data_IF_520195799200
#
_entry.id   IF_520195799200
#
_cell.length_a   1.000
_cell.length_b   1.000
_cell.length_c   1.000
_cell.angle_alpha   90.00
_cell.angle_beta   90.00
_cell.angle_gamma   90.00
#
_symmetry.space_group_name_H-M   'P 1'
#
loop_
_entity.id
_entity.type
_entity.pdbx_description
1 polymer ?
#
# COMPACT_ATOMS: atom_id res chain seq x y z
N UNK A 1 19.63 -15.80 -25.38
CA UNK A 1 18.41 -15.12 -25.00
C UNK A 1 18.54 -14.79 -23.26
N UNK A 2 18.69 -13.37 -23.01
CA UNK A 2 18.48 -12.85 -21.73
C UNK A 2 17.75 -13.56 -21.02
N UNK A 3 17.11 -14.59 -19.83
CA UNK A 3 16.62 -15.35 -18.92
C UNK A 3 15.67 -13.57 -18.26
N UNK A 4 14.94 -13.72 -18.42
CA UNK A 4 13.75 -12.51 -17.51
C UNK A 4 13.65 -12.87 -16.54
N UNK A 5 14.70 -12.38 -14.91
CA UNK A 5 14.49 -12.98 -13.64
C UNK A 5 13.28 -11.85 -13.12
N UNK A 6 12.69 -12.70 -12.50
CA UNK A 6 11.57 -11.63 -11.76
C UNK A 6 12.01 -11.97 -10.31
N UNK A 7 11.71 -10.62 -9.62
CA UNK A 7 11.55 -10.71 -8.14
C UNK A 7 11.04 -11.74 -7.00
N UNK A 8 11.68 -12.17 -6.55
CA UNK A 8 11.40 -13.39 -5.73
C UNK A 8 9.95 -13.34 -4.51
N UNK A 9 9.68 -11.61 -4.44
CA UNK A 9 8.46 -11.38 -3.71
C UNK A 9 7.23 -11.51 -4.84
N UNK A 10 7.84 -11.00 -6.13
CA UNK A 10 7.01 -10.62 -7.19
C UNK A 10 6.18 -12.44 -7.41
N UNK A 11 7.44 -13.37 -7.46
CA UNK A 11 7.00 -14.98 -7.49
C UNK A 11 6.26 -15.41 -6.96
N UNK A 12 5.94 -14.78 -5.33
CA UNK A 12 5.53 -15.87 -4.64
C UNK A 12 4.35 -14.50 -4.78
N UNK A 13 3.90 -13.68 -4.89
CA UNK A 13 2.67 -13.07 -4.82
C UNK A 13 1.96 -13.60 -6.39
N UNK A 14 2.44 -14.18 -7.35
CA UNK A 14 1.50 -14.97 -7.91
C UNK A 14 1.20 -16.21 -7.60
N UNK A 15 1.91 -16.91 -6.87
CA UNK A 15 1.45 -18.09 -6.15
C UNK A 15 0.95 -18.26 -5.27
N UNK A 16 0.69 -17.24 -4.53
CA UNK A 16 -0.48 -16.73 -3.88
C UNK A 16 -2.17 -16.17 -4.53
N UNK A 17 -1.75 -16.00 -6.00
CA UNK A 17 -2.88 -15.65 -6.40
C UNK A 17 -3.43 -16.93 -7.03
N UNK A 18 -2.51 -17.85 -7.45
CA UNK A 18 -2.62 -19.29 -8.50
C UNK A 18 -3.21 -20.42 -7.37
N UNK A 19 -2.60 -20.51 -5.99
CA UNK A 19 -3.00 -21.11 -4.95
C UNK A 19 -4.17 -20.56 -4.26
N UNK A 20 -4.92 -19.18 -4.70
CA UNK A 20 -6.18 -18.72 -4.32
C UNK A 20 -7.48 -19.46 -5.34
N UNK A 21 -6.92 -19.35 -6.60
CA UNK A 21 -7.41 -19.76 -7.83
C UNK A 21 -7.98 -20.71 -6.97
N UNK A 22 -6.89 -22.22 -6.87
CA UNK A 22 -7.28 -23.21 -6.94
C UNK A 22 -8.02 -23.98 -5.90
N UNK A 23 -7.90 -23.13 -4.61
CA UNK A 23 -8.78 -23.24 -3.27
C UNK A 23 -10.10 -22.83 -4.03
N UNK A 24 -10.09 -21.56 -4.88
CA UNK A 24 -11.67 -21.30 -5.30
C UNK A 24 -12.39 -22.49 -6.47
N UNK A 25 -11.08 -22.88 -7.04
CA UNK A 25 -11.79 -24.39 -7.72
C UNK A 25 -11.91 -25.83 -6.97
N UNK A 26 -11.80 -25.77 -5.80
CA UNK A 26 -11.78 -27.12 -5.07
C UNK A 26 -13.48 -26.86 -4.45
N UNK A 27 -13.87 -25.29 -3.99
CA UNK A 27 -14.99 -25.43 -3.72
C UNK A 27 -16.25 -25.36 -4.39
N UNK A 28 -15.61 -24.98 -6.10
CA UNK A 28 -16.70 -25.08 -6.96
C UNK A 28 -16.70 -26.41 -7.94
N UNK A 29 -16.30 -27.23 -7.19
CA UNK A 29 -16.36 -28.71 -8.09
C UNK A 29 -15.66 -29.35 -8.75
N UNK A 30 -14.31 -27.96 -9.61
CA UNK A 30 -13.64 -27.98 -10.89
C UNK A 30 -13.14 -28.88 -10.98
N UNK A 31 -11.95 -29.17 -9.66
CA UNK A 31 -11.55 -29.73 -9.33
C UNK A 31 -11.24 -31.55 -8.32
N UNK A 32 -10.79 -32.61 -8.57
CA UNK A 32 -11.17 -33.42 -7.58
C UNK A 32 -10.90 -32.87 -6.35
N UNK A 33 -11.68 -33.37 -5.16
CA UNK A 33 -12.08 -33.14 -4.12
C UNK A 33 -10.83 -33.36 -3.06
N UNK A 34 -9.99 -34.87 -3.54
CA UNK A 34 -8.92 -35.23 -2.70
C UNK A 34 -7.60 -34.88 -3.21
N UNK A 35 -7.66 -34.01 -4.56
CA UNK A 35 -6.34 -33.31 -4.92
C UNK A 35 -5.79 -32.16 -3.99
N UNK A 36 -4.61 -32.83 -3.91
CA UNK A 36 -3.27 -31.64 -3.02
C UNK A 36 -3.20 -30.30 -4.03
N UNK A 37 -3.31 -28.81 -3.14
CA UNK A 37 -2.58 -27.70 -4.17
C UNK A 37 -1.65 -28.15 -4.70
N UNK A 38 -1.35 -27.87 -6.01
CA UNK A 38 0.06 -27.79 -6.37
C UNK A 38 1.32 -26.74 -6.82
N UNK A 39 0.19 -25.63 -6.05
CA UNK A 39 1.41 -24.49 -5.66
C UNK A 39 1.24 -24.34 -4.23
N UNK A 40 1.07 -24.82 -3.38
CA UNK A 40 1.24 -24.95 -1.92
C UNK A 40 2.42 -25.07 -1.49
N UNK A 41 3.54 -25.65 -2.16
CA UNK A 41 4.66 -26.32 -2.22
C UNK A 41 5.64 -25.16 -3.03
N UNK A 42 5.87 -24.28 -3.63
CA UNK A 42 6.42 -23.65 -4.66
C UNK A 42 7.00 -22.33 -4.48
N UNK A 43 6.30 -21.87 -3.06
CA UNK A 43 6.86 -20.92 -2.54
C UNK A 43 8.42 -20.84 -2.18
N UNK A 44 8.84 -19.93 -2.78
CA UNK A 44 10.51 -19.51 -2.49
C UNK A 44 10.76 -19.12 -1.54
N UNK A 45 11.16 -19.28 -0.96
CA UNK A 45 12.15 -18.68 0.34
C UNK A 45 12.59 -17.36 0.45
N UNK A 46 11.99 -16.51 1.01
CA UNK A 46 12.74 -14.69 1.21
C UNK A 46 13.30 -15.15 1.97
N UNK A 47 14.44 -15.50 2.49
CA UNK A 47 15.37 -14.77 3.51
C UNK A 47 14.94 -13.34 3.93
N UNK A 48 14.86 -12.77 4.96
CA UNK A 48 15.03 -11.71 5.30
C UNK A 48 16.79 -11.42 5.85
N UNK A 49 17.09 -11.35 4.27
CA UNK A 49 18.29 -10.97 4.23
C UNK A 49 18.61 -9.27 4.85
N UNK A 50 19.23 -9.28 5.90
CA UNK A 50 19.34 -7.66 6.01
C UNK A 50 19.81 -6.91 4.78
N UNK A 51 19.05 -5.96 4.99
CA UNK A 51 19.01 -5.08 3.62
C UNK A 51 20.88 -4.79 3.95
N UNK A 52 21.31 -5.21 2.60
CA UNK A 52 22.80 -4.68 2.52
C UNK A 52 22.43 -3.37 1.79
N UNK A 53 23.29 -2.46 2.23
CA UNK A 53 23.11 -0.94 1.55
C UNK A 53 22.35 -0.44 -0.19
N UNK A 54 22.37 -1.89 -1.16
CA UNK A 54 21.64 -1.67 -2.25
C UNK A 54 21.36 -3.04 -2.30
N UNK A 55 20.62 -3.54 -1.57
CA UNK A 55 19.68 -5.29 -1.94
C UNK A 55 18.24 -5.02 -1.07
N UNK A 56 17.46 -4.19 -0.68
CA UNK A 56 16.23 -4.33 -0.27
C UNK A 56 15.72 -2.78 -0.66
N UNK A 57 14.92 -2.70 -1.38
CA UNK A 57 14.23 -1.06 -1.48
C UNK A 57 13.30 -0.56 -0.31
N UNK A 58 14.48 -0.63 0.98
CA UNK A 58 13.49 0.16 1.82
C UNK A 58 14.20 1.50 1.74
N UNK A 59 12.65 2.67 1.23
CA UNK A 59 13.06 3.87 0.51
C UNK A 59 13.49 4.87 1.77
N UNK A 60 15.05 4.77 1.60
CA UNK A 60 15.35 5.90 2.31
C UNK A 60 15.25 7.03 2.88
N UNK A 61 15.21 7.21 4.42
CA UNK A 61 14.07 8.44 4.72
C UNK A 61 14.79 9.73 4.18
N UNK A 62 14.08 10.84 3.78
CA UNK A 62 15.06 12.38 3.30
C UNK A 62 15.27 12.79 4.36
N UNK A 63 16.74 13.39 4.64
CA UNK A 63 17.44 14.29 5.56
C UNK A 63 17.02 15.42 5.69
N UNK A 64 17.21 16.24 6.51
CA UNK A 64 16.93 17.33 6.18
C UNK A 64 17.38 18.28 5.37
N UNK A 65 18.76 18.76 4.93
CA UNK A 65 19.32 18.89 4.02
C UNK A 65 18.56 18.68 2.57
N UNK A 66 18.32 17.66 2.29
CA UNK A 66 17.68 17.17 1.41
C UNK A 66 16.41 17.69 0.90
N UNK A 67 15.53 17.63 1.95
CA UNK A 67 14.09 18.63 2.31
C UNK A 67 14.79 20.36 1.76
N UNK A 68 15.61 20.90 2.75
CA UNK A 68 16.02 21.98 2.05
C UNK A 68 16.67 22.10 0.66
N UNK A 69 17.29 21.23 -0.02
CA UNK A 69 17.81 21.25 -1.18
C UNK A 69 16.37 21.34 -2.19
N UNK A 70 15.01 20.42 -1.96
CA UNK A 70 14.42 20.16 -2.66
C UNK A 70 13.50 21.60 -2.76
N UNK A 71 13.18 22.30 -1.11
CA UNK A 71 12.12 23.49 -1.23
C UNK A 71 13.28 24.46 -1.88
N UNK A 72 14.25 24.30 -2.27
CA UNK A 72 15.12 25.58 -3.00
C UNK A 72 15.40 25.10 -4.20
N UNK A 73 14.48 24.30 -4.81
CA UNK A 73 14.81 23.93 -6.21
C UNK A 73 13.66 25.06 -7.31
N UNK A 74 14.11 25.30 -8.30
CA UNK A 74 13.73 25.99 -9.20
C UNK A 74 11.94 25.89 -9.54
N UNK A 75 10.98 24.70 -9.09
CA UNK A 75 10.32 24.41 -8.41
C UNK A 75 9.15 25.19 -7.32
N UNK A 76 9.96 25.77 -6.61
CA UNK A 76 9.62 26.54 -5.35
C UNK A 76 9.75 27.95 -5.44
N UNK A 77 11.52 28.18 -6.20
CA UNK A 77 11.98 29.52 -6.17
C UNK A 77 11.62 30.25 -7.36
N UNK A 78 11.20 29.24 -8.32
CA UNK A 78 10.94 30.40 -9.76
C UNK A 78 11.61 29.78 -10.93
N UNK A 79 11.30 29.38 -11.79
CA UNK A 79 11.54 28.67 -13.38
C UNK A 79 11.57 29.54 -14.06
N UNK A 80 12.21 28.85 -14.97
CA UNK A 80 12.43 30.17 -16.80
C UNK A 80 10.83 29.67 -17.32
N UNK A 81 10.47 28.85 -17.61
CA UNK A 81 9.21 28.65 -18.16
C UNK A 81 8.58 27.29 -17.87
N UNK A 82 7.20 27.13 -18.16
CA UNK A 82 6.77 26.16 -18.41
C UNK A 82 7.26 24.86 -18.21
N UNK A 83 7.91 25.26 -19.78
CA UNK A 83 8.35 23.46 -19.76
C UNK A 83 9.50 23.15 -19.51
N UNK A 84 10.48 24.23 -18.89
CA UNK A 84 11.51 23.88 -18.03
C UNK A 84 11.79 24.89 -16.96
N UNK A 85 10.98 23.42 -16.35
CA UNK A 85 10.80 24.43 -14.39
C UNK A 85 12.12 23.47 -13.69
N UNK A 86 12.79 22.61 -14.49
CA UNK A 86 14.31 22.38 -13.66
C UNK A 86 15.04 23.64 -13.65
N UNK A 87 15.10 24.29 -14.83
CA UNK A 87 15.79 25.54 -14.88
C UNK A 87 15.54 27.11 -14.09
N UNK A 88 16.33 27.26 -13.07
CA UNK A 88 16.05 28.29 -12.31
C UNK A 88 15.29 30.33 -13.14
N UNK A 89 14.50 30.64 -12.72
CA UNK A 89 13.82 31.57 -13.49
C UNK A 89 13.34 32.09 -12.55
N UNK A 90 12.11 33.79 -12.98
CA UNK A 90 11.83 34.37 -12.04
C UNK A 90 10.37 34.07 -12.33
N UNK A 91 9.94 33.05 -12.69
CA UNK A 91 8.25 32.44 -12.83
C UNK A 91 8.16 31.40 -11.81
N UNK A 92 7.08 31.41 -10.87
CA UNK A 92 6.47 30.72 -10.25
C UNK A 92 5.18 30.07 -10.48
N UNK A 93 5.17 29.12 -10.96
CA UNK A 93 3.94 28.14 -11.46
C UNK A 93 3.61 27.22 -9.86
N UNK A 94 2.36 27.68 -9.92
CA UNK A 94 1.41 26.81 -8.43
C UNK A 94 0.40 26.05 -9.03
N UNK A 95 0.84 24.96 -9.72
CA UNK A 95 0.24 23.62 -10.32
C UNK A 95 -0.01 22.79 -9.19
N UNK A 96 -0.49 21.90 -9.89
CA UNK A 96 -0.53 20.48 -8.96
C UNK A 96 1.14 19.76 -8.86
N UNK A 97 1.56 19.75 -9.58
CA UNK A 97 3.36 19.89 -8.85
C UNK A 97 3.67 20.27 -7.70
N UNK A 98 3.35 21.58 -7.61
CA UNK A 98 3.64 22.09 -7.01
C UNK A 98 2.68 22.13 -5.39
N UNK A 99 1.48 22.17 -5.51
CA UNK A 99 0.67 21.63 -4.12
C UNK A 99 0.76 20.40 -3.97
N UNK A 100 1.17 19.65 -4.87
CA UNK A 100 0.86 18.21 -4.41
C UNK A 100 2.43 17.76 -3.29
N UNK A 101 3.56 18.25 -3.74
CA UNK A 101 4.53 18.04 -3.00
C UNK A 101 4.66 18.59 -1.64
N UNK A 102 3.99 20.01 -1.67
CA UNK A 102 3.64 20.58 -0.22
C UNK A 102 3.00 19.89 0.31
N UNK A 103 1.60 19.20 0.19
CA UNK A 103 0.61 18.44 0.76
C UNK A 103 1.43 17.35 1.49
N UNK A 104 2.25 16.33 0.55
CA UNK A 104 2.87 15.19 1.12
C UNK A 104 4.20 15.65 1.86
N UNK A 105 4.76 16.90 1.70
CA UNK A 105 5.80 17.60 3.11
C UNK A 105 5.34 17.41 4.22
N UNK A 106 4.02 17.92 4.37
CA UNK A 106 3.47 18.28 5.60
C UNK A 106 2.46 17.05 5.82
N UNK A 107 1.25 16.32 5.03
CA UNK A 107 0.76 15.20 5.95
C UNK A 107 1.08 13.91 5.51
N UNK A 108 2.01 13.76 4.70
CA UNK A 108 2.13 12.28 4.48
C UNK A 108 1.57 11.58 3.67
N UNK A 109 0.37 12.25 3.18
CA UNK A 109 -0.26 11.05 2.25
C UNK A 109 0.11 10.61 1.20
N UNK A 110 -0.65 9.30 0.90
CA UNK A 110 -0.55 8.81 -0.15
C UNK A 110 -0.83 9.69 -1.45
N UNK A 111 -0.01 9.70 -2.42
CA UNK A 111 -0.21 10.13 -4.01
C UNK A 111 -1.93 10.47 -4.77
N UNK A 112 -2.37 9.06 -4.23
CA UNK A 112 -3.60 9.05 -4.97
C UNK A 112 -4.27 9.57 -4.47
N UNK A 113 -4.56 9.82 -3.40
CA UNK A 113 -5.34 10.90 -2.25
C UNK A 113 -5.30 12.18 -2.35
N UNK A 114 -4.00 12.82 -2.52
CA UNK A 114 -3.58 14.06 -2.98
C UNK A 114 -4.03 14.33 -4.06
N UNK A 115 -4.17 13.52 -5.34
CA UNK A 115 -4.60 14.17 -6.69
C UNK A 115 -6.03 13.86 -6.48
N UNK A 116 -6.63 13.19 -6.01
CA UNK A 116 -8.15 13.04 -5.81
C UNK A 116 -8.69 14.44 -5.10
N UNK A 117 -7.74 15.09 -4.61
CA UNK A 117 -8.31 16.15 -3.62
C UNK A 117 -8.69 17.35 -4.05
N UNK A 118 -9.75 17.76 -3.89
CA UNK A 118 -10.70 19.01 -4.14
C UNK A 118 -10.67 20.23 -3.09
N UNK A 119 -10.99 21.28 -3.18
CA UNK A 119 -10.99 22.26 -2.01
C UNK A 119 -11.84 22.16 -0.65
N UNK A 120 -13.41 21.59 -1.61
CA UNK A 120 -14.33 21.21 -0.79
C UNK A 120 -13.86 20.13 0.23
N UNK A 121 -13.04 19.10 0.11
CA UNK A 121 -12.52 18.15 0.67
C UNK A 121 -11.26 18.95 2.32
N UNK A 122 -10.82 20.37 2.00
CA UNK A 122 -10.75 20.97 3.50
C UNK A 122 -11.51 21.51 3.93
N UNK A 123 -11.31 20.97 5.11
CA UNK A 123 -12.44 21.31 6.81
C UNK A 123 -11.62 21.91 7.98
N UNK A 124 -12.09 23.20 8.51
CA UNK A 124 -11.72 23.57 9.26
C UNK A 124 -12.55 23.09 10.70
N UNK A 125 -11.50 22.97 11.69
CA UNK A 125 -12.77 22.35 13.11
C UNK A 125 -12.23 23.81 14.32
N UNK A 126 -13.48 24.07 13.87
CA UNK A 126 -13.81 25.73 14.85
C UNK A 126 -13.06 25.56 16.27
N UNK A 127 -13.48 24.52 17.21
CA UNK A 127 -13.26 24.16 18.31
C UNK A 127 -11.28 24.28 18.59
N UNK A 128 -11.16 23.51 17.86
CA UNK A 128 -9.53 23.52 17.75
C UNK A 128 -8.59 24.15 16.83
N UNK A 129 -9.59 24.87 16.01
CA UNK A 129 -8.55 26.08 15.28
C UNK A 129 -7.96 25.31 14.10
N UNK A 130 -8.08 24.07 13.83
CA UNK A 130 -7.13 23.35 13.09
C UNK A 130 -7.95 22.87 11.17
N UNK A 131 -6.89 22.98 10.32
CA UNK A 131 -7.25 22.80 9.40
C UNK A 131 -6.92 21.70 9.25
N UNK A 132 -7.74 20.81 8.76
CA UNK A 132 -7.34 19.45 7.99
C UNK A 132 -8.28 18.58 6.56
N UNK A 133 -7.61 17.90 6.00
CA UNK A 133 -7.77 16.98 4.68
C UNK A 133 -9.30 16.28 5.26
N UNK A 134 -10.41 16.10 4.30
CA UNK A 134 -11.66 15.27 4.82
C UNK A 134 -11.51 14.23 3.59
N UNK A 135 -10.43 12.69 3.74
CA UNK A 135 -10.44 11.59 3.30
C UNK A 135 -11.48 11.00 2.97
N UNK A 136 -12.74 11.05 3.76
CA UNK A 136 -13.52 10.22 4.21
C UNK A 136 -15.16 10.83 3.10
N UNK A 137 -14.69 12.47 2.83
CA UNK A 137 -15.98 12.90 2.29
C UNK A 137 -16.52 12.43 0.27
N UNK A 138 -17.70 12.26 0.86
CA UNK A 138 -18.57 11.56 -0.97
C UNK A 138 -17.33 11.81 -1.74
N UNK A 139 -17.53 11.47 -3.05
CA UNK A 139 -16.82 11.90 -4.22
C UNK A 139 -15.38 11.18 -4.42
N UNK A 140 -15.20 11.46 -2.86
CA UNK A 140 -13.38 10.33 -3.37
C UNK A 140 -13.76 9.17 -3.32
N UNK A 141 -12.96 8.72 -4.31
CA UNK A 141 -12.67 7.18 -5.27
C UNK A 141 -11.60 6.51 -4.56
N UNK A 142 -10.87 6.27 -3.03
CA UNK A 142 -10.17 5.79 -2.43
C UNK A 142 -10.18 4.67 -2.25
N UNK A 143 -8.86 3.66 -3.30
CA UNK A 143 -8.84 2.32 -2.98
C UNK A 143 -8.04 2.03 -1.15
N UNK A 144 -9.54 1.58 -0.27
CA UNK A 144 -9.39 1.10 1.02
C UNK A 144 -9.39 0.09 0.54
N UNK A 145 -7.68 -0.57 1.20
CA UNK A 145 -7.16 -1.61 1.74
C UNK A 145 -7.79 -2.30 2.47
N UNK A 146 -9.37 -2.80 2.66
CA UNK A 146 -9.94 -3.81 3.43
C UNK A 146 -9.22 -4.83 3.44
N UNK A 147 -8.33 -5.11 4.70
CA UNK A 147 -7.55 -6.62 5.67
C UNK A 147 -9.33 -6.81 6.24
N UNK A 148 -9.52 -7.92 5.00
CA UNK A 148 -10.14 -9.05 5.99
C UNK A 148 -9.63 -9.82 6.85
N UNK A 149 -9.97 -9.06 8.35
CA UNK A 149 -9.97 -10.20 9.52
C UNK A 149 -9.70 -11.31 9.58
N UNK A 150 -8.46 -12.16 9.48
CA UNK A 150 -8.75 -13.81 9.12
C UNK A 150 -8.83 -13.95 10.60
N UNK A 151 -10.56 -14.43 10.59
CA UNK A 151 -10.54 -15.49 11.90
C UNK A 151 -9.73 -16.59 11.86
N UNK A 152 -8.95 -16.50 12.75
CA UNK A 152 -8.32 -17.81 13.39
C UNK A 152 -9.36 -18.96 13.59
N UNK A 153 -10.76 -19.26 12.95
CA UNK A 153 -11.60 -20.91 13.37
C UNK A 153 -10.38 -21.99 13.47
N UNK A 154 -9.79 -22.18 14.76
CA UNK A 154 -9.25 -23.63 15.00
C UNK A 154 -9.09 -23.83 15.87
N UNK A 155 -10.68 -24.37 16.49
CA UNK A 155 -11.10 -24.72 17.66
C UNK A 155 -10.84 -26.57 17.69
N UNK A 156 -9.67 -26.89 18.32
CA UNK A 156 -9.83 -28.41 18.69
C UNK A 156 -11.03 -28.93 19.08
N UNK A 157 -11.93 -29.80 18.65
CA UNK A 157 -12.80 -30.58 18.78
C UNK A 157 -12.46 -30.95 20.20
N UNK A 158 -12.69 -30.77 21.62
CA UNK A 158 -12.58 -31.83 22.34
C UNK A 158 -13.34 -33.25 22.25
N UNK A 159 -12.82 -34.39 22.34
CA UNK A 159 -12.82 -35.62 22.23
C UNK A 159 -13.15 -36.22 23.65
N UNK A 160 -14.19 -35.64 24.64
CA UNK A 160 -14.62 -36.34 25.56
C UNK A 160 -16.06 -36.16 26.22
N UNK A 161 -16.76 -36.28 25.21
CA UNK A 161 -18.37 -36.25 25.86
C UNK A 161 -19.00 -37.99 26.09
N UNK A 162 -17.74 -38.03 26.83
CA UNK A 162 -17.99 -40.04 27.50
C UNK A 162 -19.52 -39.48 29.16
N UNK A 163 -20.64 -39.66 28.67
CA UNK A 163 -21.50 -40.67 29.88
C UNK A 163 -21.44 -40.28 31.38
N UNK A 164 -22.19 -38.86 31.41
CA UNK A 164 -23.40 -39.93 32.90
C UNK A 164 -24.85 -39.44 32.46
N UNK A 165 -25.70 -40.33 32.58
CA UNK A 165 -26.98 -40.34 32.31
C UNK A 165 -27.34 -40.72 33.77
N UNK A 166 -27.74 -40.18 34.80
CA UNK A 166 -29.25 -40.85 35.56
C UNK A 166 -29.73 -38.46 36.66
N UNK A 167 -30.69 -38.40 36.50
CA UNK A 167 -32.31 -39.06 37.34
C UNK A 167 -31.95 -39.99 38.40
N UNK A 168 -31.76 -38.57 39.48
CA UNK A 168 -33.11 -38.70 40.21
C UNK A 168 -32.94 -37.13 40.58
#
# INVERSE_FOLDING_TARGET
>A
MREKRTARKTWNRHLSTLSEFWKWGKLNALTFPTAPNPFEQLFLIVDDEPVSEGGSQERKPWREEEMRALFASPLFAGCRSPGRRYEPGNLVIRDSLYWVILIVAYTGMRREEICQLRVEHLCHHEEKDIWYFNLKAPGLQLKIIKRRGKKMGGGIPDLNAGSRCRMR
#
